data_IF_202539370547
#
_entry.id   IF_202539370547
#
_cell.length_a   1.000
_cell.length_b   1.000
_cell.length_c   1.000
_cell.angle_alpha   90.00
_cell.angle_beta   90.00
_cell.angle_gamma   90.00
#
_symmetry.space_group_name_H-M   'P 1'
#
loop_
_entity.id
_entity.type
_entity.pdbx_description
1 polymer ?
#
# COMPACT_ATOMS: atom_id res chain seq x y z
N UNK A 1 2.00 13.80 -12.65
CA UNK A 1 2.11 13.02 -11.84
C UNK A 1 2.30 13.24 -10.57
N UNK A 2 2.40 13.09 -9.35
CA UNK A 2 3.43 13.59 -8.32
C UNK A 2 4.94 13.53 -8.82
N UNK A 3 5.68 14.72 -8.12
CA UNK A 3 7.12 14.46 -8.50
C UNK A 3 7.56 13.78 -7.68
N UNK A 4 8.92 13.15 -7.76
CA UNK A 4 9.85 12.66 -7.37
C UNK A 4 9.62 10.98 -6.27
N UNK A 5 8.58 10.81 -6.82
CA UNK A 5 7.86 9.30 -6.43
C UNK A 5 8.88 8.49 -6.89
N UNK A 6 9.18 7.27 -6.22
CA UNK A 6 9.98 5.95 -6.85
C UNK A 6 8.62 4.48 -6.88
N UNK A 7 7.89 5.11 -5.86
CA UNK A 7 6.80 3.89 -5.56
C UNK A 7 5.48 4.26 -4.65
N UNK A 8 4.17 3.61 -4.78
CA UNK A 8 3.21 3.63 -3.91
C UNK A 8 3.32 2.46 -3.08
N UNK A 9 2.92 2.70 -1.91
CA UNK A 9 2.60 1.86 -0.84
C UNK A 9 0.63 1.66 -0.23
N UNK A 10 0.59 0.77 -0.31
CA UNK A 10 -0.62 0.41 0.12
C UNK A 10 -0.67 -1.18 0.90
N UNK A 11 -1.66 -0.96 1.46
CA UNK A 11 -1.86 -3.13 2.11
C UNK A 11 -3.57 -3.03 0.86
N UNK A 12 -3.42 -4.67 1.21
CA UNK A 12 -4.27 -5.59 0.58
C UNK A 12 -4.60 -6.47 1.05
N UNK A 13 -6.08 -6.91 1.86
CA UNK A 13 -6.44 -8.44 2.79
C UNK A 13 -6.03 -9.83 1.93
N UNK A 14 -5.59 -10.38 2.22
CA UNK A 14 -5.73 -11.91 1.39
C UNK A 14 -6.58 -12.64 2.56
N UNK A 15 -7.61 -13.12 2.71
CA UNK A 15 -8.48 -13.98 3.28
C UNK A 15 -8.29 -15.64 3.68
N UNK A 16 -8.38 -15.75 4.57
CA UNK A 16 -7.91 -17.17 4.88
C UNK A 16 -8.61 -17.47 5.88
N UNK A 17 -8.97 -19.27 6.09
CA UNK A 17 -9.54 -19.68 6.65
C UNK A 17 -9.15 -19.07 8.68
N UNK A 18 -9.93 -18.97 9.40
CA UNK A 18 -9.32 -19.13 10.65
C UNK A 18 -8.20 -19.70 11.36
N UNK A 19 -7.68 -19.13 11.78
CA UNK A 19 -6.46 -19.79 12.15
C UNK A 19 -6.62 -20.72 13.60
N UNK A 20 -7.73 -20.73 14.20
CA UNK A 20 -8.26 -21.23 15.38
C UNK A 20 -7.25 -20.56 16.20
N UNK A 21 -7.41 -21.00 17.93
CA UNK A 21 -6.55 -20.63 18.88
C UNK A 21 -7.12 -19.64 19.53
N UNK A 22 -6.49 -18.87 20.56
CA UNK A 22 -6.68 -17.50 21.47
C UNK A 22 -6.21 -16.40 20.60
N UNK A 23 -5.46 -16.68 19.67
CA UNK A 23 -5.16 -15.16 18.48
C UNK A 23 -6.17 -15.17 17.53
N UNK A 24 -6.83 -15.97 17.30
CA UNK A 24 -7.81 -15.83 15.87
C UNK A 24 -8.67 -14.85 15.74
N UNK A 25 -9.06 -13.96 16.94
CA UNK A 25 -9.88 -12.59 16.18
C UNK A 25 -8.56 -11.80 15.85
N UNK A 26 -6.89 -11.88 16.46
CA UNK A 26 -6.59 -10.89 15.59
C UNK A 26 -6.72 -10.62 14.19
N UNK A 27 -6.97 -12.03 13.80
CA UNK A 27 -7.11 -12.02 11.81
C UNK A 27 -8.09 -11.32 11.44
N UNK A 28 -8.88 -11.07 12.13
CA UNK A 28 -10.22 -10.39 11.83
C UNK A 28 -10.18 -8.89 11.31
N UNK A 29 -10.49 -8.49 10.18
CA UNK A 29 -10.49 -6.96 9.49
C UNK A 29 -11.78 -6.53 9.68
N UNK A 30 -11.67 -5.17 9.33
CA UNK A 30 -12.73 -4.39 9.88
C UNK A 30 -13.90 -4.24 8.77
N UNK A 31 -13.77 -5.52 7.81
CA UNK A 31 -14.96 -6.14 7.01
C UNK A 31 -15.57 -7.63 7.65
N UNK A 32 -14.90 -8.06 8.83
CA UNK A 32 -15.42 -9.08 9.52
C UNK A 32 -14.73 -10.57 8.87
N UNK A 33 -13.72 -9.89 8.17
CA UNK A 33 -13.29 -11.22 7.72
C UNK A 33 -12.06 -11.57 7.81
N UNK A 34 -11.88 -12.97 8.27
CA UNK A 34 -10.33 -13.58 8.50
C UNK A 34 -8.96 -13.02 7.52
N UNK A 35 -8.16 -12.69 7.61
CA UNK A 35 -7.32 -12.34 6.50
C UNK A 35 -6.13 -11.75 7.30
N UNK A 36 -4.74 -12.05 6.37
CA UNK A 36 -3.65 -11.45 6.60
C UNK A 36 -3.72 -9.84 5.72
N UNK A 37 -2.82 -9.41 6.68
CA UNK A 37 -2.86 -7.67 6.20
C UNK A 37 -1.62 -7.72 5.13
N UNK A 38 -1.56 -7.67 4.25
CA UNK A 38 -0.35 -7.23 3.12
C UNK A 38 -0.14 -6.48 2.58
N UNK A 39 1.28 -5.72 3.37
CA UNK A 39 1.79 -4.77 3.00
C UNK A 39 2.34 -4.62 1.09
N UNK A 40 2.28 -4.05 0.36
CA UNK A 40 3.00 -4.13 -0.72
C UNK A 40 3.54 -2.56 -1.06
N UNK A 41 5.08 -2.56 -1.74
CA UNK A 41 5.53 -1.19 -2.50
C UNK A 41 5.37 -1.69 -3.60
N UNK A 42 4.56 -0.78 -4.22
CA UNK A 42 4.69 -1.21 -5.79
C UNK A 42 5.52 -0.34 -6.69
N UNK A 43 6.22 -0.59 -7.90
CA UNK A 43 6.87 0.80 -8.70
C UNK A 43 5.92 0.60 -9.81
N UNK A 44 6.50 1.99 -10.82
CA UNK A 44 5.75 2.23 -11.88
C UNK A 44 5.29 1.25 -12.99
N UNK A 45 5.97 0.27 -13.06
CA UNK A 45 5.65 -0.95 -13.84
C UNK A 45 4.86 -2.05 -12.92
N UNK A 46 4.45 -1.88 -12.42
CA UNK A 46 2.88 -2.74 -11.18
C UNK A 46 4.19 -4.12 -11.12
N UNK A 47 5.33 -3.17 -11.28
CA UNK A 47 6.26 -4.74 -10.19
C UNK A 47 6.08 -4.31 -8.28
N UNK A 48 6.39 -5.63 -7.50
CA UNK A 48 6.42 -5.74 -6.40
C UNK A 48 7.80 -5.55 -6.13
N UNK A 49 8.25 -4.48 -5.32
CA UNK A 49 9.43 -4.11 -4.93
C UNK A 49 9.61 -4.73 -3.28
N UNK A 50 8.78 -4.53 -2.88
CA UNK A 50 8.72 -4.91 -1.32
C UNK A 50 7.00 -5.55 -1.40
N UNK A 51 7.01 -6.43 0.11
CA UNK A 51 6.29 -7.34 0.45
C UNK A 51 6.49 -7.59 1.85
N UNK A 52 5.42 -7.41 2.91
CA UNK A 52 5.57 -7.84 3.95
C UNK A 52 4.21 -8.71 4.01
N UNK A 53 4.14 -9.75 4.46
CA UNK A 53 2.69 -11.04 5.02
C UNK A 53 3.05 -11.72 5.98
N UNK A 54 3.45 -10.72 7.01
CA UNK A 54 2.95 -11.44 8.70
C UNK A 54 2.31 -11.09 9.32
N UNK A 55 1.22 -9.81 9.03
CA UNK A 55 0.37 -9.24 10.05
C UNK A 55 -1.25 -9.89 9.67
N UNK A 56 -1.27 -9.67 10.96
CA UNK A 56 -3.24 -10.34 11.45
C UNK A 56 -3.99 -9.29 10.97
N UNK A 57 -5.05 -9.50 10.22
CA UNK A 57 -6.22 -8.67 9.54
C UNK A 57 -6.79 -7.40 10.36
N UNK A 58 -6.42 -7.18 11.52
CA UNK A 58 -6.77 -6.56 12.67
C UNK A 58 -5.55 -5.22 12.55
N UNK A 59 -4.36 -5.18 11.77
CA UNK A 59 -2.97 -4.61 12.08
C UNK A 59 -3.55 -3.26 11.25
N UNK A 60 -3.10 -2.21 11.75
CA UNK A 60 -3.01 -0.87 10.96
C UNK A 60 -1.83 -0.88 9.93
N UNK A 61 -2.36 -0.29 9.05
CA UNK A 61 -1.08 -0.08 7.89
C UNK A 61 -0.15 0.41 8.23
N UNK A 62 -0.46 2.03 8.68
CA UNK A 62 0.79 2.39 9.60
C UNK A 62 1.87 1.78 10.53
N UNK A 63 1.34 0.30 11.26
CA UNK A 63 2.26 -0.24 12.63
C UNK A 63 3.08 -1.28 11.49
N UNK A 64 2.40 -1.76 10.35
CA UNK A 64 3.22 -2.53 9.19
C UNK A 64 4.35 -2.43 8.87
N UNK A 65 4.13 -0.76 8.38
CA UNK A 65 4.85 -0.24 7.97
C UNK A 65 5.84 -0.18 8.86
N UNK A 66 5.83 0.83 9.68
CA UNK A 66 6.94 1.17 10.85
C UNK A 66 7.53 0.01 11.13
N UNK A 67 7.12 -1.68 11.10
CA UNK A 67 7.98 -2.09 11.71
C UNK A 67 8.56 -3.35 10.37
N UNK A 68 8.63 -2.36 9.08
CA UNK A 68 8.82 -2.97 7.66
C UNK A 68 10.14 -2.78 7.39
N UNK A 69 10.57 -3.58 6.64
CA UNK A 69 12.32 -3.26 6.30
C UNK A 69 12.35 -2.29 5.14
N UNK A 70 11.30 -1.63 4.32
CA UNK A 70 11.56 -0.79 3.77
C UNK A 70 11.43 0.70 4.83
N UNK A 71 10.92 1.09 5.69
CA UNK A 71 10.63 1.68 6.62
C UNK A 71 12.13 2.68 7.03
N UNK A 72 12.79 1.46 7.87
CA UNK A 72 14.29 1.04 8.32
C UNK A 72 14.79 1.42 7.15
N UNK A 73 15.04 1.16 5.80
CA UNK A 73 15.81 1.64 4.66
C UNK A 73 15.95 3.29 4.15
N UNK A 74 14.65 3.76 4.02
CA UNK A 74 14.38 4.84 4.23
C UNK A 74 14.94 5.54 5.80
N UNK A 75 14.92 5.45 6.82
CA UNK A 75 15.43 5.71 8.09
C UNK A 75 17.00 6.14 8.22
N UNK A 76 17.72 4.50 7.37
CA UNK A 76 18.93 4.64 7.64
C UNK A 76 19.59 5.88 5.91
N UNK A 77 18.98 6.34 5.20
CA UNK A 77 18.94 7.11 4.16
C UNK A 77 19.57 6.08 2.88
N UNK A 78 19.37 4.48 2.99
CA UNK A 78 19.40 3.79 1.62
C UNK A 78 18.66 3.90 0.52
N UNK A 79 17.42 4.05 0.97
CA UNK A 79 16.70 4.46 -0.24
C UNK A 79 16.53 6.17 -0.14
N UNK A 80 16.33 6.56 -1.49
CA UNK A 80 16.35 8.04 -1.42
C UNK A 80 15.05 8.26 -2.53
N UNK A 81 14.17 9.16 -2.20
CA UNK A 81 12.81 9.16 -2.97
C UNK A 81 11.72 9.53 -2.05
N UNK A 82 10.43 9.69 -2.76
CA UNK A 82 9.56 9.86 -1.89
C UNK A 82 8.25 8.21 -2.35
N UNK A 83 7.65 7.85 -1.21
CA UNK A 83 6.39 6.78 -1.34
C UNK A 83 5.56 7.99 -1.48
N UNK A 84 4.50 7.63 -1.44
CA UNK A 84 2.85 7.51 -1.79
C UNK A 84 2.47 6.39 -1.11
N UNK A 85 1.78 7.13 0.18
CA UNK A 85 0.72 6.07 0.97
C UNK A 85 -0.69 6.77 1.05
N UNK A 86 -1.99 5.70 1.53
CA UNK A 86 -2.73 6.30 1.64
C UNK A 86 -3.24 7.71 2.99
N UNK A 87 -3.92 7.71 3.37
CA UNK A 87 -4.54 8.39 5.14
C UNK A 87 -4.14 7.27 6.18
N UNK A 88 -4.14 5.67 5.54
CA UNK A 88 -3.92 5.08 6.70
C UNK A 88 -2.22 5.15 7.36
N UNK A 89 -1.59 5.89 6.39
CA UNK A 89 -0.20 6.19 7.25
C UNK A 89 0.17 7.33 7.76
N UNK A 90 1.12 7.56 8.41
CA UNK A 90 1.37 8.44 9.02
C UNK A 90 2.21 9.21 7.98
N UNK A 91 2.45 10.79 8.01
CA UNK A 91 2.86 11.96 7.39
C UNK A 91 4.59 11.74 7.73
N UNK A 92 5.83 11.40 6.82
CA UNK A 92 7.13 11.34 6.96
C UNK A 92 7.81 12.32 6.18
N UNK A 93 9.29 12.81 6.71
CA UNK A 93 9.80 13.15 5.36
C UNK A 93 10.15 12.32 3.83
N UNK A 94 9.22 11.57 3.75
CA UNK A 94 9.70 10.68 2.58
C UNK A 94 9.06 9.74 2.39
N UNK A 95 7.27 9.76 3.30
CA UNK A 95 6.23 9.21 2.61
C UNK A 95 4.89 10.37 2.72
N UNK A 96 4.60 10.38 1.76
CA UNK A 96 3.60 11.53 1.73
C UNK A 96 2.07 10.74 1.46
N UNK A 97 1.14 11.36 2.33
CA UNK A 97 -0.36 11.15 2.76
C UNK A 97 -1.33 11.89 1.82
N UNK A 98 -2.63 12.13 1.65
CA UNK A 98 -3.15 12.52 0.95
C UNK A 98 -3.56 14.11 1.71
N UNK A 99 -3.70 15.31 1.74
CA UNK A 99 -4.62 15.98 2.56
C UNK A 99 -6.42 15.79 2.59
N UNK A 100 -6.21 15.69 4.06
CA UNK A 100 -7.81 15.62 4.79
C UNK A 100 -8.65 17.00 4.03
N UNK A 101 -8.69 18.29 4.49
CA UNK A 101 -9.28 19.10 4.05
C UNK A 101 -8.59 20.14 3.40
N UNK A 102 -8.19 19.86 1.52
CA UNK A 102 -7.43 21.10 0.95
C UNK A 102 -8.94 22.01 0.91
N UNK A 103 -7.79 23.28 0.71
CA UNK A 103 -8.51 24.33 0.73
C UNK A 103 -8.04 25.33 -0.30
N UNK A 104 -7.01 25.32 -0.53
CA UNK A 104 -6.18 26.15 -1.68
C UNK A 104 -5.84 25.64 -2.65
N UNK A 105 -5.93 26.17 -3.88
CA UNK A 105 -5.72 25.59 -5.60
C UNK A 105 -4.44 24.87 -5.15
N UNK A 106 -3.27 25.11 -4.57
CA UNK A 106 -2.00 24.28 -4.77
C UNK A 106 -2.54 22.57 -4.22
N UNK A 107 -2.90 22.99 -2.76
CA UNK A 107 -3.22 21.36 -2.21
C UNK A 107 -4.20 20.32 -2.67
N UNK A 108 -5.35 21.57 -3.63
CA UNK A 108 -6.84 20.34 -4.41
C UNK A 108 -5.39 19.67 -5.53
N UNK A 109 -4.44 20.72 -6.15
CA UNK A 109 -3.79 20.28 -7.22
C UNK A 109 -2.58 19.00 -6.85
N UNK A 110 -1.83 19.29 -5.74
CA UNK A 110 -1.42 18.14 -4.41
C UNK A 110 -1.92 16.59 -4.16
N UNK A 111 -3.62 17.08 -4.14
CA UNK A 111 -4.19 16.07 -3.80
C UNK A 111 -4.67 14.84 -5.00
N UNK A 112 -5.02 16.17 -6.27
CA UNK A 112 -5.24 15.32 -7.57
C UNK A 112 -4.05 14.69 -7.81
N UNK A 113 -2.65 15.42 -7.96
CA UNK A 113 -1.68 14.44 -8.33
C UNK A 113 -1.15 13.28 -7.18
N UNK A 114 -1.79 13.42 -5.95
CA UNK A 114 -1.41 11.96 -5.32
C UNK A 114 -2.66 10.95 -5.47
N UNK A 115 -3.56 11.32 -5.65
CA UNK A 115 -4.87 10.22 -6.08
C UNK A 115 -4.16 9.54 -7.44
N UNK A 116 -4.21 10.23 -8.14
CA UNK A 116 -3.39 10.43 -9.78
C UNK A 116 -2.30 9.08 -9.64
N UNK A 117 -0.99 9.64 -8.80
CA UNK A 117 0.21 8.57 -8.88
C UNK A 117 -0.41 7.73 -7.75
N UNK A 118 -1.19 7.36 -6.43
CA UNK A 118 -1.40 6.62 -6.08
C UNK A 118 -2.16 5.55 -6.88
N UNK A 119 -3.00 5.66 -7.64
CA UNK A 119 -4.00 4.26 -8.77
C UNK A 119 -2.71 3.69 -8.79
N UNK A 120 -1.48 3.77 -9.20
CA UNK A 120 -0.51 2.41 -9.88
C UNK A 120 -0.71 1.41 -8.61
N UNK A 121 -0.72 1.62 -7.36
CA UNK A 121 -0.76 0.58 -6.61
C UNK A 121 -2.21 0.02 -6.33
N UNK A 122 -2.93 0.47 -6.39
CA UNK A 122 -4.27 -0.44 -6.38
C UNK A 122 -4.52 -0.86 -8.21
N UNK A 123 -3.88 -0.73 -9.22
CA UNK A 123 -3.80 -1.06 -10.63
C UNK A 123 -3.21 -2.15 -10.27
N UNK A 124 -1.80 -2.34 -9.54
CA UNK A 124 -0.92 -2.87 -9.12
C UNK A 124 -1.62 -4.60 -8.39
N UNK A 125 -2.58 -4.52 -7.19
CA UNK A 125 -3.45 -5.24 -6.66
C UNK A 125 -4.42 -6.08 -7.77
N UNK A 126 -5.22 -5.35 -8.83
CA UNK A 126 -5.88 -5.73 -9.42
C UNK A 126 -5.40 -6.46 -10.26
N UNK A 127 -4.12 -6.42 -10.83
CA UNK A 127 -3.44 -7.30 -12.04
C UNK A 127 -3.18 -8.68 -11.10
N UNK A 128 -2.51 -8.06 -9.65
CA UNK A 128 -1.89 -9.41 -9.15
C UNK A 128 -2.85 -10.18 -8.82
N UNK A 129 -3.51 -9.73 -8.29
CA UNK A 129 -5.51 -11.24 -7.52
C UNK A 129 -5.80 -10.76 -9.12
N UNK A 130 -5.94 -10.29 -10.15
CA UNK A 130 -6.65 -11.17 -11.58
C UNK A 130 -5.40 -11.91 -12.06
N UNK A 131 -3.94 -12.06 -11.88
CA UNK A 131 -2.77 -13.15 -12.41
C UNK A 131 -3.12 -14.39 -11.46
N UNK A 132 -3.20 -14.73 -9.77
CA UNK A 132 -3.40 -14.91 -9.35
C UNK A 132 -4.73 -14.91 -8.52
N UNK A 133 -6.06 -15.30 -9.08
CA UNK A 133 -7.16 -15.41 -8.61
C UNK A 133 -7.78 -16.27 -6.93
N UNK A 134 -6.12 -16.84 -6.09
CA UNK A 134 -6.41 -17.57 -5.21
C UNK A 134 -6.25 -16.43 -4.00
N UNK A 135 -5.73 -15.35 -4.57
CA UNK A 135 -5.62 -14.07 -3.70
C UNK A 135 -7.10 -13.75 -3.78
N UNK A 136 -7.86 -13.93 -4.43
CA UNK A 136 -8.88 -12.81 -4.16
C UNK A 136 -10.48 -14.03 -3.56
N UNK A 137 -9.74 -15.32 -3.05
CA UNK A 137 -10.72 -16.29 -2.79
C UNK A 137 -9.80 -16.47 -1.22
N UNK A 138 -10.85 -16.91 -0.44
CA UNK A 138 -10.42 -17.54 0.49
C UNK A 138 -9.32 -18.47 0.71
N UNK A 139 -8.10 -18.39 0.90
CA UNK A 139 -7.25 -19.57 1.52
C UNK A 139 -7.65 -20.28 2.43
N UNK A 140 -7.57 -21.73 1.84
CA UNK A 140 -8.18 -22.51 3.09
C UNK A 140 -7.18 -23.44 4.11
N UNK A 141 -5.79 -22.80 3.41
CA UNK A 141 -4.88 -23.43 4.16
C UNK A 141 -4.19 -23.32 5.34
N UNK A 142 -3.26 -23.86 5.97
CA UNK A 142 -2.66 -23.76 7.33
C UNK A 142 -2.15 -22.05 6.94
N UNK A 143 -2.12 -20.99 8.14
CA UNK A 143 -1.56 -19.66 8.19
C UNK A 143 0.02 -19.68 7.56
N UNK A 144 1.15 -20.41 7.96
CA UNK A 144 2.14 -20.68 6.91
C UNK A 144 2.22 -21.04 5.49
N UNK A 145 1.11 -21.94 5.02
CA UNK A 145 0.94 -22.05 3.58
C UNK A 145 0.36 -21.30 2.79
N UNK A 146 -0.52 -20.34 4.21
CA UNK A 146 -0.97 -19.35 3.01
C UNK A 146 -0.14 -18.38 2.46
N UNK A 147 0.82 -17.58 3.88
CA UNK A 147 1.56 -16.92 3.97
C UNK A 147 3.02 -17.54 2.71
N UNK A 148 3.45 -18.65 2.06
CA UNK A 148 3.94 -18.83 1.51
C UNK A 148 3.61 -19.19 -0.20
N UNK A 149 2.05 -19.25 -0.29
CA UNK A 149 1.47 -18.97 -1.30
C UNK A 149 1.21 -17.56 -1.89
N UNK A 150 1.19 -16.37 -0.71
CA UNK A 150 0.98 -15.24 -1.16
C UNK A 150 2.55 -14.66 -1.70
N UNK A 151 3.67 -14.90 -1.06
CA UNK A 151 4.74 -15.27 -1.28
C UNK A 151 5.43 -15.71 -2.59
N UNK A 152 4.69 -16.78 -2.79
CA UNK A 152 5.18 -17.44 -4.57
C UNK A 152 4.21 -16.34 -5.56
N UNK A 153 3.30 -16.17 -5.12
CA UNK A 153 2.41 -15.31 -6.02
C UNK A 153 2.91 -14.07 -6.31
N UNK A 154 3.70 -13.64 -4.96
CA UNK A 154 4.43 -12.00 -5.47
C UNK A 154 5.62 -12.30 -6.50
N UNK A 155 6.63 -13.33 -6.34
CA UNK A 155 7.60 -13.46 -7.12
C UNK A 155 7.49 -13.81 -8.70
N UNK A 156 6.33 -14.81 -8.71
CA UNK A 156 5.94 -15.46 -9.95
C UNK A 156 5.72 -14.04 -10.62
N UNK A 157 4.39 -13.10 -10.15
CA UNK A 157 4.28 -11.74 -10.53
C UNK A 157 4.79 -10.88 -10.90
N UNK A 158 6.31 -10.46 -10.35
CA UNK A 158 7.72 -10.06 -10.72
C UNK A 158 8.02 -10.60 -12.00
N UNK A 159 8.24 -12.39 -11.79
CA UNK A 159 8.84 -13.08 -12.99
C UNK A 159 8.38 -12.78 -14.50
N UNK A 160 7.09 -12.83 -14.36
CA UNK A 160 5.85 -12.54 -15.47
C UNK A 160 5.86 -11.49 -15.92
N UNK A 161 5.91 -9.81 -15.46
CA UNK A 161 6.46 -8.85 -15.54
C UNK A 161 7.51 -8.70 -16.45
N UNK A 162 8.88 -9.02 -15.56
CA UNK A 162 10.28 -8.80 -16.40
C UNK A 162 9.87 -9.76 -17.59
N UNK A 163 9.57 -10.58 -18.08
CA UNK A 163 9.70 -11.75 -18.79
C UNK A 163 8.33 -11.02 -19.75
N UNK A 164 8.00 -9.66 -19.82
CA UNK A 164 6.90 -9.26 -20.91
C UNK A 164 5.77 -10.02 -20.90
N UNK A 165 5.60 -11.06 -20.14
CA UNK A 165 4.52 -11.65 -20.33
C UNK A 165 3.25 -11.34 -20.04
N UNK A 166 2.69 -10.89 -20.75
CA UNK A 166 1.40 -9.55 -20.55
C UNK A 166 0.49 -10.62 -21.00
N UNK A 167 -0.56 -11.25 -20.29
CA UNK A 167 -1.71 -11.80 -20.27
C UNK A 167 -2.76 -11.07 -20.02
N UNK A 168 -3.13 -10.04 -19.97
CA UNK A 168 -4.46 -8.70 -19.63
C UNK A 168 -4.19 -7.65 -20.34
N UNK A 169 -5.18 -7.41 -21.07
CA UNK A 169 -5.45 -5.33 -21.56
C UNK A 169 -5.71 -5.06 -20.06
N UNK A 170 -4.81 -4.05 -19.54
CA UNK A 170 -4.53 -3.11 -18.36
C UNK A 170 -5.46 -1.98 -18.03
N UNK A 171 -6.90 -2.37 -18.91
CA UNK A 171 -8.49 -1.25 -18.46
C UNK A 171 -8.83 -2.12 -17.03
N UNK A 172 -8.49 -1.66 -16.37
CA UNK A 172 -8.81 -1.92 -14.78
C UNK A 172 -9.44 -0.64 -14.12
N UNK A 173 -10.91 -0.94 -14.21
CA UNK A 173 -11.52 0.09 -13.33
C UNK A 173 -11.40 -0.13 -11.49
N UNK A 174 -10.91 1.09 -11.10
CA UNK A 174 -10.51 0.58 -9.80
C UNK A 174 -12.17 1.75 -8.92
N UNK A 175 -12.73 0.94 -7.92
CA UNK A 175 -13.33 1.65 -7.12
C UNK A 175 -13.09 1.95 -6.07
N UNK A 176 -13.83 3.57 -6.48
CA UNK A 176 -13.70 4.26 -4.97
C UNK A 176 -13.72 3.88 -3.68
N UNK A 177 -12.97 3.53 -2.72
CA UNK A 177 -13.26 3.24 -1.62
C UNK A 177 -12.89 4.37 -1.05
N UNK A 178 -13.91 5.34 -0.14
CA UNK A 178 -13.39 6.27 0.47
C UNK A 178 -12.82 5.90 2.25
N UNK A 179 -11.75 6.30 2.42
CA UNK A 179 -11.19 5.92 3.34
C UNK A 179 -11.66 7.03 4.51
N UNK A 180 -11.56 6.57 5.52
CA UNK A 180 -12.29 7.78 6.72
C UNK A 180 -10.84 7.89 7.71
N UNK A 181 -10.56 9.50 7.38
CA UNK A 181 -9.15 9.60 7.62
C UNK A 181 -9.41 10.02 9.51
N UNK A 182 -8.24 9.23 10.31
CA UNK A 182 -8.13 9.42 11.45
C UNK A 182 -7.58 10.81 11.76
N UNK A 183 -7.31 11.22 13.28
CA UNK A 183 -6.70 12.61 13.89
C UNK A 183 -4.63 12.36 13.48
N UNK A 184 -4.43 13.39 12.24
CA UNK A 184 -3.40 13.68 12.10
C UNK A 184 -2.47 14.00 13.27
N UNK A 185 -1.89 13.14 14.07
CA UNK A 185 -0.54 12.89 14.71
C UNK A 185 0.74 13.28 14.08
N UNK A 186 0.65 13.60 13.37
CA UNK A 186 2.03 14.01 12.83
C UNK A 186 2.46 15.48 13.26
N UNK A 187 4.13 15.33 13.94
CA UNK A 187 4.72 16.03 14.22
C UNK A 187 4.75 17.73 13.23
N UNK A 188 4.80 18.56 14.07
CA UNK A 188 4.92 19.88 13.41
C UNK A 188 5.83 20.55 12.52
N UNK A 189 7.39 20.22 12.36
CA UNK A 189 7.88 19.98 11.45
C UNK A 189 7.88 19.13 9.65
N UNK A 190 7.50 18.24 10.41
CA UNK A 190 7.11 17.25 9.07
C UNK A 190 6.15 18.02 8.37
N UNK A 191 5.28 18.35 9.06
CA UNK A 191 3.64 19.37 8.42
C UNK A 191 4.13 20.38 7.70
N UNK A 192 5.23 20.82 8.36
CA UNK A 192 6.05 22.19 7.75
C UNK A 192 6.43 22.33 6.60
N UNK A 193 7.47 20.99 6.69
CA UNK A 193 8.30 20.12 5.59
C UNK A 193 6.94 19.92 3.97
N UNK A 194 5.83 19.40 4.43
CA UNK A 194 4.83 18.91 3.41
C UNK A 194 4.82 19.97 2.77
N UNK A 195 4.05 21.21 4.04
CA UNK A 195 3.35 22.63 3.02
C UNK A 195 4.34 23.34 2.17
N UNK A 196 5.80 23.23 2.63
CA UNK A 196 6.91 23.74 1.46
C UNK A 196 7.00 23.32 0.39
N UNK A 197 6.47 21.57 0.53
CA UNK A 197 6.73 20.68 -0.95
C UNK A 197 5.49 21.37 -1.47
N UNK A 198 4.53 21.30 -1.12
CA UNK A 198 3.43 21.59 -1.94
C UNK A 198 3.33 23.13 -2.38
N UNK A 199 3.55 23.99 -1.58
CA UNK A 199 3.84 25.57 -2.11
C UNK A 199 4.87 25.53 -3.74
N UNK A 200 5.44 24.40 -3.69
CA UNK A 200 6.92 24.70 -4.27
C UNK A 200 6.61 23.79 -5.58
N UNK A 201 6.10 22.88 -5.67
CA UNK A 201 5.78 21.85 -6.43
C UNK A 201 4.27 21.81 -7.38
N UNK A 202 3.50 22.42 -6.78
CA UNK A 202 2.07 22.49 -7.01
C UNK A 202 1.46 24.04 -7.02
N UNK A 203 2.01 24.68 -8.01
CA UNK A 203 1.48 26.33 -8.57
C UNK A 203 0.43 26.11 -9.35
#
# INVERSE_FOLDING_TARGET
GFPNVISCIDCTHIEIKSPGGDYAELFRNRKDKMSINVQVVGGPNYEILDIVIRWPGSAHDSRIFRDSSVCMKFEEGRINGYLLGDAGYMQTLYLFTPLRDPTTPSQIRYNYAHKKTRCTIERLFGIWKKRFPCLSRKLLNKLANAQTIIAACAVLHNIGRHDNINYFNENIIVDDEENHVERDVTPRRILAFRNAFIIRHFR
#
